data_IF_816522020971
#
_entry.id   IF_816522020971
#
_cell.length_a   1.000
_cell.length_b   1.000
_cell.length_c   1.000
_cell.angle_alpha   90.00
_cell.angle_beta   90.00
_cell.angle_gamma   90.00
#
_symmetry.space_group_name_H-M   'P 1'
#
loop_
_entity.id
_entity.type
_entity.pdbx_description
1 polymer ?
#
# COMPACT_ATOMS: atom_id res chain seq x y z
N UNK A 1 -3.79 17.77 6.59
CA UNK A 1 -4.55 18.56 7.26
C UNK A 1 -4.47 19.33 8.32
N UNK A 2 -4.05 18.23 9.59
CA UNK A 2 -3.56 18.35 10.61
C UNK A 2 -2.40 19.26 11.31
N UNK A 3 -1.28 18.93 10.14
CA UNK A 3 -0.46 19.43 10.11
C UNK A 3 -0.21 20.84 9.54
N UNK A 4 -0.62 21.70 8.94
CA UNK A 4 -0.80 22.98 8.40
C UNK A 4 -0.67 23.93 9.58
N UNK A 5 -1.56 23.38 10.97
CA UNK A 5 -2.04 24.53 11.94
C UNK A 5 -1.28 23.94 13.38
N UNK A 6 0.45 23.22 13.37
CA UNK A 6 0.84 23.26 13.80
C UNK A 6 1.47 24.67 15.38
N UNK A 7 1.38 24.64 16.68
CA UNK A 7 1.77 25.76 17.54
C UNK A 7 3.43 25.46 16.91
N UNK A 8 4.07 27.20 17.48
CA UNK A 8 5.53 26.97 17.00
C UNK A 8 6.10 26.12 18.09
N UNK A 9 7.32 26.26 17.34
CA UNK A 9 8.19 24.71 18.10
C UNK A 9 8.75 24.28 18.85
N UNK A 10 8.39 25.74 20.29
CA UNK A 10 8.76 25.77 21.07
C UNK A 10 7.41 25.16 22.20
N UNK A 11 6.05 25.39 22.14
CA UNK A 11 5.23 24.61 22.41
C UNK A 11 5.06 23.18 22.16
N UNK A 12 5.51 22.69 21.07
CA UNK A 12 5.47 21.48 20.78
C UNK A 12 6.18 19.84 21.68
N UNK A 13 6.93 20.36 22.60
CA UNK A 13 7.67 19.87 23.55
C UNK A 13 6.92 19.26 24.78
N UNK A 14 5.53 20.14 25.22
CA UNK A 14 4.52 19.68 25.93
C UNK A 14 3.37 19.05 24.90
N UNK A 15 3.60 18.62 23.96
CA UNK A 15 2.27 17.96 23.31
C UNK A 15 3.00 16.87 22.79
N UNK A 16 1.58 15.84 23.21
CA UNK A 16 1.91 14.52 22.71
C UNK A 16 1.56 14.74 21.27
N UNK A 17 2.47 14.58 20.55
CA UNK A 17 2.66 14.73 18.86
C UNK A 17 2.47 13.52 18.57
N UNK A 18 1.38 13.07 17.33
CA UNK A 18 1.87 11.85 16.49
C UNK A 18 2.85 11.71 16.24
N UNK A 19 3.93 10.48 16.40
CA UNK A 19 5.12 10.75 16.35
C UNK A 19 5.77 10.65 14.87
N UNK A 20 5.32 11.21 13.68
CA UNK A 20 5.94 11.28 12.26
C UNK A 20 7.10 11.68 12.55
N UNK A 21 8.20 12.44 12.99
CA UNK A 21 8.82 13.83 12.93
C UNK A 21 10.05 13.90 14.24
N UNK A 22 10.06 12.78 15.71
CA UNK A 22 10.51 13.24 16.13
C UNK A 22 10.84 12.29 17.65
N UNK A 23 10.46 10.96 17.84
CA UNK A 23 10.93 10.10 18.52
C UNK A 23 10.77 8.87 17.93
N UNK A 24 12.22 8.12 18.08
CA UNK A 24 12.70 6.85 17.65
C UNK A 24 11.90 5.51 17.57
N UNK A 25 10.21 5.53 17.72
CA UNK A 25 9.12 4.60 17.39
C UNK A 25 8.27 4.81 16.89
N UNK A 26 8.65 5.49 15.30
CA UNK A 26 7.69 5.74 14.28
C UNK A 26 7.87 5.04 13.56
N UNK A 27 7.01 3.12 14.09
CA UNK A 27 6.48 2.49 13.33
C UNK A 27 5.59 3.18 11.65
N UNK A 28 6.31 3.34 10.67
CA UNK A 28 6.16 3.86 9.55
C UNK A 28 5.43 3.26 9.16
N UNK A 29 4.73 4.21 8.34
CA UNK A 29 3.23 3.48 7.49
C UNK A 29 3.46 2.43 6.43
N UNK A 30 3.29 1.31 6.69
CA UNK A 30 4.00 0.49 6.02
C UNK A 30 2.95 0.62 4.11
N UNK A 31 3.37 1.08 3.53
CA UNK A 31 3.18 1.36 1.95
C UNK A 31 3.03 0.31 1.16
N UNK A 32 3.00 -0.98 1.64
CA UNK A 32 3.45 -2.43 0.86
C UNK A 32 1.60 -2.48 0.62
N UNK A 33 1.49 -3.36 -0.61
CA UNK A 33 0.25 -3.63 -0.88
C UNK A 33 -0.21 -5.01 -0.08
N UNK A 34 -1.52 -5.24 0.54
CA UNK A 34 -1.71 -6.46 0.98
C UNK A 34 -2.50 -6.98 -0.65
N UNK A 35 -2.36 -8.67 -0.37
CA UNK A 35 -3.06 -9.56 -1.19
C UNK A 35 -4.91 -9.62 -0.87
N UNK A 36 -5.64 -9.34 -1.92
CA UNK A 36 -6.97 -9.80 -1.67
C UNK A 36 -7.49 -11.38 -0.86
N UNK A 37 -6.37 -12.36 -1.57
CA UNK A 37 -6.99 -13.78 -1.00
C UNK A 37 -6.24 -14.09 0.31
N UNK A 38 -5.04 -13.88 0.70
CA UNK A 38 -4.76 -14.27 1.85
C UNK A 38 -4.21 -13.19 3.11
N UNK A 39 -4.62 -11.47 2.80
CA UNK A 39 -5.09 -10.43 3.82
C UNK A 39 -3.83 -10.42 3.73
N UNK A 40 -2.41 -10.49 3.52
CA UNK A 40 -0.80 -10.45 3.60
C UNK A 40 -0.35 -9.32 3.20
N UNK A 41 0.58 -8.62 3.16
CA UNK A 41 1.45 -8.16 2.71
C UNK A 41 2.37 -8.64 2.00
N UNK A 42 2.59 -7.84 0.92
CA UNK A 42 3.36 -8.14 -0.69
C UNK A 42 4.19 -7.08 -1.44
N UNK A 43 5.53 -7.31 -1.73
CA UNK A 43 5.78 -6.65 -2.35
C UNK A 43 5.80 -6.63 -3.58
N UNK A 44 5.67 -7.81 -4.11
CA UNK A 44 5.42 -8.28 -5.69
C UNK A 44 3.82 -8.58 -6.00
N UNK A 45 3.12 -8.43 -6.53
CA UNK A 45 2.00 -8.93 -7.20
C UNK A 45 1.07 -8.77 -8.32
N UNK A 46 0.17 -9.46 -8.78
CA UNK A 46 -0.64 -9.36 -10.23
C UNK A 46 -1.97 -8.73 -9.58
N UNK A 47 -2.39 -7.26 -10.88
CA UNK A 47 -3.09 -6.57 -10.52
C UNK A 47 -4.18 -6.83 -11.68
N UNK A 48 -5.78 -7.07 -11.05
CA UNK A 48 -6.17 -7.12 -12.70
C UNK A 48 -6.75 -6.08 -12.79
N UNK A 49 -6.97 -5.39 -14.11
CA UNK A 49 -6.84 -3.93 -14.81
C UNK A 49 -8.46 -3.47 -14.99
N UNK A 50 -9.65 -4.47 -14.72
CA UNK A 50 -10.90 -4.28 -14.73
C UNK A 50 -11.23 -3.85 -13.29
N UNK A 51 -11.07 -4.96 -12.22
CA UNK A 51 -11.56 -4.38 -10.84
C UNK A 51 -10.31 -3.48 -9.68
N UNK A 52 -9.41 -3.90 -10.31
CA UNK A 52 -7.72 -3.30 -9.29
C UNK A 52 -7.78 -4.21 -8.57
N UNK A 53 -8.16 -5.12 -8.03
CA UNK A 53 -7.86 -6.43 -7.26
C UNK A 53 -6.33 -6.90 -7.14
N UNK A 54 -5.53 -6.99 -6.09
CA UNK A 54 -4.37 -7.49 -6.13
C UNK A 54 -3.75 -8.80 -5.60
N UNK A 55 -3.27 -9.61 -6.09
CA UNK A 55 -3.35 -11.44 -5.49
C UNK A 55 -1.57 -11.57 -5.87
N UNK A 56 -1.38 -12.69 -4.42
CA UNK A 56 -0.18 -12.75 -4.30
C UNK A 56 0.44 -14.03 -5.14
N UNK A 57 -0.39 -14.57 -5.67
CA UNK A 57 -0.32 -15.45 -7.07
C UNK A 57 -0.89 -15.51 -8.44
N UNK A 58 -0.54 -15.84 -9.23
CA UNK A 58 -1.06 -15.76 -10.90
C UNK A 58 -1.93 -16.98 -10.49
N UNK A 59 -3.30 -16.48 -11.07
CA UNK A 59 -4.17 -16.78 -11.84
C UNK A 59 -4.95 -16.68 -13.32
N UNK A 60 -4.96 -17.50 -14.18
CA UNK A 60 -6.06 -16.67 -15.72
C UNK A 60 -6.68 -16.01 -15.20
N UNK A 61 -7.49 -16.46 -14.65
CA UNK A 61 -8.93 -15.88 -14.64
C UNK A 61 -8.82 -14.89 -12.61
N UNK A 62 -9.49 -13.76 -12.94
CA UNK A 62 -9.45 -13.14 -11.77
C UNK A 62 -10.81 -13.74 -10.81
N UNK A 63 -10.39 -13.94 -9.40
CA UNK A 63 -11.10 -14.47 -8.66
C UNK A 63 -12.30 -13.39 -8.04
N UNK A 64 -12.49 -12.37 -8.66
CA UNK A 64 -12.96 -11.24 -7.59
C UNK A 64 -14.39 -10.84 -8.93
N UNK A 65 -13.50 -11.17 -10.29
CA UNK A 65 -14.47 -10.62 -11.11
C UNK A 65 -14.75 -11.09 -13.06
N UNK A 66 -14.09 -12.34 -12.61
CA UNK A 66 -13.74 -13.25 -13.61
C UNK A 66 -13.77 -13.15 -14.82
N UNK A 67 -12.82 -12.42 -15.05
CA UNK A 67 -12.05 -11.79 -16.11
C UNK A 67 -10.43 -12.42 -16.42
N UNK A 68 -10.15 -12.51 -17.69
CA UNK A 68 -9.42 -13.36 -17.80
C UNK A 68 -8.14 -12.21 -17.46
N UNK A 69 -6.74 -13.00 -17.01
CA UNK A 69 -5.31 -11.90 -17.24
C UNK A 69 -4.98 -11.88 -18.56
N UNK A 70 -4.96 -10.76 -19.31
CA UNK A 70 -4.15 -10.47 -20.63
C UNK A 70 -2.66 -10.44 -20.41
N UNK A 71 -2.21 -11.90 -20.22
CA UNK A 71 -0.65 -11.87 -20.21
C UNK A 71 -0.22 -10.66 -21.75
N UNK A 72 0.60 -9.92 -21.59
CA UNK A 72 1.70 -9.49 -22.35
C UNK A 72 2.53 -10.90 -23.14
N UNK A 73 2.31 -11.39 -24.24
CA UNK A 73 3.02 -12.00 -24.69
C UNK A 73 4.70 -11.46 -24.90
N UNK A 74 5.18 -11.97 -24.12
CA UNK A 74 6.99 -11.54 -24.32
C UNK A 74 6.95 -12.11 -26.12
N UNK A 75 7.24 -10.52 -26.46
CA UNK A 75 8.16 -10.80 -27.88
C UNK A 75 9.22 -10.17 -27.55
N UNK A 76 10.41 -11.41 -27.17
CA UNK A 76 11.76 -10.84 -27.37
C UNK A 76 12.00 -10.19 -28.64
N UNK A 77 12.44 -9.37 -29.22
CA UNK A 77 12.96 -8.76 -29.88
C UNK A 77 14.27 -7.89 -29.80
#
# INVERSE_FOLDING_TARGET
LLSVFLPSSKMRTSLILPDSRSSGLSFGVDFRAACFCHKRLIDIGYVCSICLSVFCEFNPICPTCNTPFVLPTVQNM
#
